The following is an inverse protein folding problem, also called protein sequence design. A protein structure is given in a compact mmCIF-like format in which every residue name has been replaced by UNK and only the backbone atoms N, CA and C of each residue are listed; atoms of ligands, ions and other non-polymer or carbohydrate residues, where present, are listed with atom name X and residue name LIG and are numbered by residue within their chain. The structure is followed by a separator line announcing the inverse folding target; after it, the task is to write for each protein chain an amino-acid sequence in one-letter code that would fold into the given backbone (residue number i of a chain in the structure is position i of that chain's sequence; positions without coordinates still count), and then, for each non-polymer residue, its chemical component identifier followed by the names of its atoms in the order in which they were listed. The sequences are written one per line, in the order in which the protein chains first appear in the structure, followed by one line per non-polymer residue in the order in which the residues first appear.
data_IF_669453841994
#
_entry.id   IF_669453841994
#
_cell.length_a   1.000
_cell.length_b   1.000
_cell.length_c   1.000
_cell.angle_alpha   90.00
_cell.angle_beta   90.00
_cell.angle_gamma   90.00
#
_symmetry.space_group_name_H-M   'P 1'
#
loop_
_entity.id
_entity.type
_entity.pdbx_description
1 polymer ?
2 non-polymer ?
3 non-polymer ?
4 water ?
#
# COMPACT_ATOMS: atom_id res chain seq x y z
N UNK A 4 19.01 -16.69 0.49
CA UNK A 4 18.85 -16.91 -0.95
C UNK A 4 18.65 -15.59 -1.70
N UNK A 5 19.01 -15.59 -2.98
CA UNK A 5 18.96 -14.39 -3.79
C UNK A 5 17.96 -14.51 -4.93
N UNK A 6 17.16 -15.57 -4.92
CA UNK A 6 16.20 -15.80 -5.98
C UNK A 6 14.96 -14.92 -5.84
N UNK A 7 14.37 -14.58 -6.98
CA UNK A 7 13.13 -13.82 -7.00
C UNK A 7 12.20 -14.48 -7.99
N UNK A 8 10.90 -14.31 -7.77
CA UNK A 8 9.91 -14.92 -8.61
C UNK A 8 9.80 -14.22 -9.96
N UNK A 9 8.91 -14.74 -10.79
CA UNK A 9 8.65 -14.14 -12.10
C UNK A 9 7.18 -13.82 -12.23
N UNK A 10 6.81 -13.01 -13.22
CA UNK A 10 5.42 -12.85 -13.54
C UNK A 10 5.10 -13.49 -14.90
N UNK A 11 3.86 -13.94 -15.05
CA UNK A 11 3.45 -14.52 -16.31
C UNK A 11 2.11 -13.95 -16.75
N UNK A 12 1.61 -14.41 -17.88
CA UNK A 12 0.37 -13.88 -18.42
C UNK A 12 -0.77 -14.01 -17.43
N UNK A 13 -0.82 -15.13 -16.72
CA UNK A 13 -1.87 -15.40 -15.76
C UNK A 13 -1.92 -14.35 -14.65
N UNK A 14 -0.74 -13.90 -14.22
CA UNK A 14 -0.65 -12.87 -13.18
C UNK A 14 -1.30 -11.59 -13.66
N UNK A 15 -0.96 -11.17 -14.88
CA UNK A 15 -1.53 -9.96 -15.44
C UNK A 15 -3.03 -10.09 -15.66
N UNK A 16 -3.45 -11.27 -16.13
CA UNK A 16 -4.84 -11.50 -16.43
C UNK A 16 -5.68 -11.40 -15.17
N UNK A 17 -5.22 -12.00 -14.08
CA UNK A 17 -6.01 -11.95 -12.85
C UNK A 17 -5.95 -10.56 -12.21
N UNK A 18 -4.82 -9.88 -12.36
CA UNK A 18 -4.77 -8.48 -11.93
C UNK A 18 -5.85 -7.65 -12.63
N UNK A 19 -6.00 -7.83 -13.95
CA UNK A 19 -6.96 -7.04 -14.70
C UNK A 19 -8.39 -7.39 -14.32
N UNK A 20 -8.62 -8.68 -14.11
CA UNK A 20 -9.94 -9.21 -13.81
C UNK A 20 -10.38 -8.84 -12.41
N UNK A 21 -9.48 -9.04 -11.45
CA UNK A 21 -9.84 -8.92 -10.04
C UNK A 21 -9.45 -7.58 -9.42
N UNK A 22 -8.48 -6.90 -10.00
CA UNK A 22 -8.03 -5.62 -9.50
C UNK A 22 -6.88 -5.69 -8.51
N UNK A 23 -6.43 -6.91 -8.24
CA UNK A 23 -5.27 -7.13 -7.38
C UNK A 23 -4.56 -8.41 -7.79
N UNK A 24 -3.33 -8.56 -7.31
CA UNK A 24 -2.59 -9.80 -7.59
C UNK A 24 -1.58 -10.03 -6.52
N UNK A 25 -1.32 -11.31 -6.25
CA UNK A 25 -0.31 -11.72 -5.30
C UNK A 25 0.95 -12.15 -6.04
N UNK A 26 2.08 -11.60 -5.63
CA UNK A 26 3.37 -12.02 -6.15
C UNK A 26 4.16 -12.64 -5.00
N UNK A 27 4.36 -13.96 -5.04
CA UNK A 27 4.92 -14.64 -3.87
C UNK A 27 6.31 -14.14 -3.43
N UNK A 28 7.16 -13.74 -4.37
CA UNK A 28 8.50 -13.32 -4.00
C UNK A 28 9.01 -12.23 -4.95
N UNK A 29 8.76 -10.97 -4.63
CA UNK A 29 9.20 -9.88 -5.49
C UNK A 29 10.55 -9.32 -5.00
N UNK A 30 10.88 -9.59 -3.74
CA UNK A 30 12.16 -9.21 -3.16
C UNK A 30 12.81 -10.48 -2.66
N UNK A 31 14.10 -10.64 -2.93
CA UNK A 31 14.84 -11.81 -2.48
C UNK A 31 15.05 -11.74 -0.99
N UNK A 32 15.47 -12.86 -0.39
CA UNK A 32 15.74 -12.90 1.02
C UNK A 32 16.80 -11.87 1.42
N UNK A 33 17.80 -11.66 0.58
CA UNK A 33 18.86 -10.71 0.89
C UNK A 33 18.37 -9.28 0.74
N UNK A 34 17.51 -9.02 -0.24
CA UNK A 34 16.91 -7.71 -0.41
C UNK A 34 16.00 -7.38 0.78
N UNK A 35 15.23 -8.35 1.24
CA UNK A 35 14.42 -8.19 2.44
C UNK A 35 15.28 -7.90 3.67
N UNK A 36 16.41 -8.60 3.79
CA UNK A 36 17.30 -8.39 4.93
C UNK A 36 17.81 -6.97 4.97
N UNK A 37 18.15 -6.43 3.79
CA UNK A 37 18.64 -5.06 3.70
C UNK A 37 17.51 -4.06 3.99
N UNK A 38 16.32 -4.34 3.49
CA UNK A 38 15.19 -3.45 3.73
C UNK A 38 14.87 -3.41 5.23
N UNK A 39 15.01 -4.56 5.89
CA UNK A 39 14.77 -4.65 7.32
C UNK A 39 15.74 -3.79 8.12
N UNK A 40 17.02 -3.83 7.74
CA UNK A 40 18.04 -3.01 8.38
C UNK A 40 17.76 -1.53 8.18
N UNK A 41 17.31 -1.17 6.98
CA UNK A 41 16.93 0.20 6.68
C UNK A 41 15.76 0.66 7.54
N UNK A 42 14.76 -0.21 7.73
CA UNK A 42 13.61 0.13 8.54
C UNK A 42 13.97 0.24 10.02
N UNK A 43 14.94 -0.57 10.47
CA UNK A 43 15.43 -0.51 11.84
C UNK A 43 15.90 0.91 12.20
N UNK A 44 16.42 1.61 11.20
CA UNK A 44 16.92 2.97 11.38
C UNK A 44 15.86 4.03 11.07
N UNK A 45 14.98 3.75 10.11
CA UNK A 45 13.91 4.68 9.75
C UNK A 45 12.86 4.76 10.86
N UNK A 46 12.59 3.63 11.47
CA UNK A 46 11.53 3.51 12.47
C UNK A 46 12.11 3.18 13.83
N UNK A 47 12.61 4.20 14.51
CA UNK A 47 13.23 3.98 15.81
C UNK A 47 12.16 3.94 16.90
N UNK A 48 12.08 2.81 17.59
CA UNK A 48 11.19 2.75 18.75
C UNK A 48 11.93 3.38 19.93
N UNK A 49 11.33 4.44 20.49
CA UNK A 49 12.01 5.28 21.46
C UNK A 49 11.30 5.24 22.79
N UNK A 50 12.06 5.16 23.89
CA UNK A 50 11.48 5.12 25.23
C UNK A 50 11.34 6.51 25.85
N UNK A 51 10.45 6.58 26.83
CA UNK A 51 10.26 7.75 27.68
C UNK A 51 10.46 7.33 29.14
N UNK A 52 10.61 8.30 30.06
CA UNK A 52 10.74 7.93 31.48
C UNK A 52 9.53 7.16 32.00
N UNK A 55 5.21 5.32 27.93
CA UNK A 55 4.90 4.59 26.71
C UNK A 55 5.92 4.89 25.61
N UNK A 56 6.36 3.85 24.92
CA UNK A 56 7.28 4.01 23.80
C UNK A 56 6.55 4.68 22.66
N UNK A 57 7.30 5.31 21.77
CA UNK A 57 6.72 5.87 20.57
C UNK A 57 7.74 5.73 19.44
N UNK A 58 7.26 5.64 18.21
CA UNK A 58 8.17 5.61 17.08
C UNK A 58 8.56 7.03 16.75
N UNK A 59 9.86 7.25 16.59
CA UNK A 59 10.38 8.60 16.51
C UNK A 59 10.30 9.12 15.09
N UNK A 60 9.08 9.36 14.63
CA UNK A 60 8.85 9.91 13.31
C UNK A 60 7.71 10.93 13.37
N UNK A 61 7.61 11.74 12.32
CA UNK A 61 6.48 12.66 12.19
C UNK A 61 5.18 11.85 12.18
N UNK A 62 4.18 12.35 12.91
CA UNK A 62 2.91 11.66 13.00
C UNK A 62 2.76 10.86 14.28
N UNK A 63 3.88 10.54 14.91
CA UNK A 63 3.87 9.75 16.14
C UNK A 63 4.34 10.54 17.35
N UNK A 64 5.53 11.13 17.24
CA UNK A 64 6.13 11.89 18.33
C UNK A 64 5.37 13.19 18.63
N UNK A 65 4.55 13.62 17.67
CA UNK A 65 3.80 14.86 17.82
C UNK A 65 2.29 14.64 17.68
N UNK A 66 1.85 13.41 17.91
CA UNK A 66 0.46 13.04 17.69
C UNK A 66 -0.46 13.36 18.88
N UNK A 67 -1.47 14.20 18.63
C UNK A 67 -3.82 13.80 19.09
N UNK A 68 -4.43 12.98 19.93
CA UNK A 68 -5.60 12.21 19.53
C UNK A 68 -5.23 10.74 19.44
N UNK A 69 -6.15 9.92 18.91
CA UNK A 69 -5.88 8.49 18.73
C UNK A 69 -4.61 8.25 17.91
N UNK A 70 -3.89 7.17 18.19
CA UNK A 70 -2.63 6.89 17.48
C UNK A 70 -2.82 6.72 15.98
N UNK A 71 -1.81 7.13 15.23
CA UNK A 71 -1.81 6.94 13.79
C UNK A 71 -0.88 5.78 13.45
N UNK A 72 -1.16 5.13 12.34
CA UNK A 72 -0.29 4.09 11.85
C UNK A 72 1.07 4.71 11.52
N UNK A 73 2.15 4.21 12.13
CA UNK A 73 3.48 4.75 11.81
C UNK A 73 3.80 4.62 10.33
N UNK A 74 4.10 5.74 9.69
CA UNK A 74 4.41 5.70 8.28
C UNK A 74 5.27 6.86 7.84
N UNK A 75 6.04 6.62 6.79
CA UNK A 75 6.92 7.63 6.22
C UNK A 75 6.61 7.78 4.74
N UNK A 76 6.12 8.95 4.34
CA UNK A 76 5.88 9.20 2.93
C UNK A 76 7.22 9.51 2.26
N UNK A 77 7.44 8.91 1.09
CA UNK A 77 8.69 9.07 0.34
C UNK A 77 9.95 8.84 1.18
N UNK A 78 10.11 7.63 1.73
CA UNK A 78 11.29 7.33 2.54
C UNK A 78 12.58 7.42 1.72
N UNK A 79 12.44 7.39 0.39
CA UNK A 79 13.59 7.50 -0.50
C UNK A 79 14.31 8.84 -0.34
N UNK A 80 13.67 9.79 0.34
CA UNK A 80 14.33 11.06 0.68
C UNK A 80 15.45 10.82 1.70
N UNK A 81 15.17 9.94 2.66
CA UNK A 81 16.11 9.65 3.73
C UNK A 81 17.04 8.50 3.34
N UNK A 82 16.50 7.55 2.58
CA UNK A 82 17.29 6.43 2.09
C UNK A 82 17.23 6.42 0.57
N UNK A 83 18.09 7.21 -0.07
CA UNK A 83 18.10 7.35 -1.54
C UNK A 83 18.73 6.14 -2.21
N UNK A 84 19.19 5.19 -1.40
CA UNK A 84 19.67 3.92 -1.91
C UNK A 84 18.49 3.09 -2.38
N UNK A 85 17.29 3.50 -2.00
CA UNK A 85 16.06 2.74 -2.28
C UNK A 85 15.72 2.66 -3.77
N UNK A 86 15.67 3.80 -4.45
CA UNK A 86 15.19 3.83 -5.84
C UNK A 86 16.31 3.51 -6.84
N UNK A 87 17.49 3.17 -6.35
CA UNK A 87 18.53 2.66 -7.20
C UNK A 87 18.32 1.17 -7.46
N UNK A 88 17.61 0.54 -6.53
CA UNK A 88 17.66 -0.90 -6.33
C UNK A 88 17.14 -1.77 -7.48
N UNK A 89 17.64 -3.01 -7.57
CA UNK A 89 17.03 -3.97 -8.49
C UNK A 89 15.56 -4.23 -8.17
N UNK A 90 15.18 -4.10 -6.89
CA UNK A 90 13.78 -4.32 -6.50
C UNK A 90 12.90 -3.21 -7.07
N UNK A 91 13.38 -1.97 -7.03
CA UNK A 91 12.61 -0.90 -7.62
C UNK A 91 12.43 -1.14 -9.12
N UNK A 92 13.52 -1.48 -9.80
CA UNK A 92 13.50 -1.65 -11.25
C UNK A 92 12.56 -2.79 -11.62
N UNK A 93 12.58 -3.83 -10.81
CA UNK A 93 11.76 -5.01 -11.00
C UNK A 93 10.29 -4.64 -10.85
N UNK A 94 9.99 -3.84 -9.84
CA UNK A 94 8.63 -3.39 -9.60
C UNK A 94 8.14 -2.45 -10.72
N UNK A 95 9.02 -1.59 -11.23
CA UNK A 95 8.63 -0.67 -12.30
C UNK A 95 8.27 -1.48 -13.55
N UNK A 96 9.04 -2.54 -13.80
CA UNK A 96 8.76 -3.42 -14.94
C UNK A 96 7.44 -4.14 -14.77
N UNK A 97 7.13 -4.56 -13.54
CA UNK A 97 5.86 -5.20 -13.26
C UNK A 97 4.72 -4.21 -13.51
N UNK A 98 4.89 -2.99 -13.03
CA UNK A 98 3.86 -1.96 -13.18
C UNK A 98 3.59 -1.69 -14.65
N UNK A 99 4.67 -1.60 -15.42
CA UNK A 99 4.59 -1.41 -16.85
C UNK A 99 3.78 -2.52 -17.53
N UNK A 100 4.08 -3.77 -17.17
CA UNK A 100 3.36 -4.91 -17.73
C UNK A 100 1.89 -4.89 -17.34
N UNK A 101 1.61 -4.54 -16.09
CA UNK A 101 0.24 -4.58 -15.60
C UNK A 101 -0.59 -3.39 -16.10
N UNK A 102 0.05 -2.25 -16.36
CA UNK A 102 -0.68 -1.06 -16.80
C UNK A 102 -0.66 -0.86 -18.31
N UNK A 103 0.11 -1.69 -19.03
CA UNK A 103 0.33 -1.53 -20.46
C UNK A 103 0.85 -0.14 -20.79
N UNK A 104 1.83 0.30 -20.01
CA UNK A 104 2.46 1.59 -20.19
C UNK A 104 3.97 1.47 -20.17
N UNK A 105 4.65 2.27 -20.98
CA UNK A 105 6.11 2.29 -20.98
C UNK A 105 6.61 2.71 -19.61
N UNK A 106 7.71 2.11 -19.16
CA UNK A 106 8.28 2.44 -17.86
C UNK A 106 8.58 3.92 -17.74
N UNK A 107 9.01 4.52 -18.84
CA UNK A 107 9.36 5.93 -18.90
C UNK A 107 8.17 6.86 -18.70
N UNK A 108 6.97 6.32 -18.89
CA UNK A 108 5.73 7.08 -18.73
C UNK A 108 5.25 7.12 -17.28
N UNK A 109 5.83 6.27 -16.44
CA UNK A 109 5.33 6.15 -15.08
C UNK A 109 5.98 7.13 -14.13
N UNK A 110 5.15 7.87 -13.40
CA UNK A 110 5.59 8.58 -12.21
C UNK A 110 5.53 7.64 -11.03
N UNK A 111 6.35 7.89 -10.02
CA UNK A 111 6.41 6.96 -8.90
C UNK A 111 6.87 7.61 -7.61
N UNK A 112 6.55 6.96 -6.49
CA UNK A 112 7.12 7.33 -5.21
C UNK A 112 7.00 6.15 -4.25
N UNK A 113 7.72 6.24 -3.14
CA UNK A 113 7.75 5.18 -2.14
C UNK A 113 6.92 5.54 -0.93
N UNK A 114 6.61 4.55 -0.12
CA UNK A 114 5.82 4.77 1.09
C UNK A 114 6.16 3.65 2.07
N UNK A 115 6.58 4.01 3.27
CA UNK A 115 6.98 3.02 4.28
C UNK A 115 5.95 2.97 5.39
N UNK A 116 5.64 1.75 5.81
CA UNK A 116 4.65 1.51 6.84
C UNK A 116 5.19 0.52 7.84
N UNK A 117 5.03 0.83 9.13
CA UNK A 117 5.29 -0.15 10.18
C UNK A 117 4.05 -0.25 11.07
N UNK A 118 3.48 -1.45 11.17
CA UNK A 118 2.40 -1.73 12.11
C UNK A 118 2.98 -2.28 13.38
N UNK A 119 2.94 -1.50 14.46
CA UNK A 119 3.50 -1.90 15.76
C UNK A 119 2.85 -3.17 16.27
N UNK A 120 3.54 -3.91 17.15
CA UNK A 120 2.91 -5.04 17.83
C UNK A 120 1.64 -4.59 18.54
N UNK A 121 0.60 -5.41 18.45
CA UNK A 121 -0.66 -5.17 19.14
C UNK A 121 -1.34 -3.88 18.70
N UNK A 122 -0.97 -3.37 17.53
CA UNK A 122 -1.63 -2.20 17.00
C UNK A 122 -3.07 -2.57 16.66
N UNK A 123 -4.03 -1.99 17.40
CA UNK A 123 -5.40 -2.45 17.35
C UNK A 123 -6.34 -1.79 16.37
N UNK A 124 -5.90 -0.72 15.71
CA UNK A 124 -6.73 -0.08 14.69
C UNK A 124 -6.56 -0.76 13.34
N UNK A 125 -7.66 -1.03 12.64
CA UNK A 125 -7.56 -1.50 11.26
C UNK A 125 -7.28 -0.33 10.33
N UNK A 126 -6.92 -0.64 9.10
CA UNK A 126 -7.01 0.33 8.01
C UNK A 126 -8.37 0.09 7.35
N UNK A 127 -9.31 1.02 7.56
CA UNK A 127 -10.68 0.76 7.13
C UNK A 127 -10.79 0.62 5.62
N UNK A 128 -11.83 -0.05 5.16
CA UNK A 128 -12.13 -0.11 3.73
C UNK A 128 -12.01 1.25 3.05
N UNK A 129 -11.28 1.29 1.94
CA UNK A 129 -11.13 2.51 1.15
C UNK A 129 -10.69 2.15 -0.25
N UNK A 130 -10.80 3.12 -1.16
CA UNK A 130 -10.15 3.04 -2.46
C UNK A 130 -9.12 4.13 -2.50
N UNK A 131 -7.93 3.81 -3.01
CA UNK A 131 -6.87 4.80 -3.00
C UNK A 131 -7.27 6.02 -3.84
N UNK A 132 -8.06 5.79 -4.88
CA UNK A 132 -8.51 6.91 -5.72
C UNK A 132 -9.38 7.91 -4.95
N UNK A 133 -9.99 7.48 -3.84
CA UNK A 133 -10.82 8.41 -3.06
C UNK A 133 -10.01 9.57 -2.51
N UNK A 134 -8.70 9.39 -2.42
CA UNK A 134 -7.79 10.44 -1.95
C UNK A 134 -7.37 11.39 -3.06
N UNK A 135 -7.77 11.10 -4.30
CA UNK A 135 -7.23 11.84 -5.43
C UNK A 135 -8.22 12.87 -5.97
N UNK A 136 -7.67 13.92 -6.59
CA UNK A 136 -8.44 15.01 -7.18
C UNK A 136 -9.33 14.49 -8.32
N UNK A 137 -10.66 14.65 -8.20
CA UNK A 137 -11.54 14.09 -9.23
C UNK A 137 -11.44 14.81 -10.57
N UNK A 138 -10.75 15.94 -10.56
CA UNK A 138 -10.59 16.72 -11.79
C UNK A 138 -9.52 16.14 -12.72
N UNK A 139 -8.71 15.21 -12.21
CA UNK A 139 -7.56 14.72 -12.94
C UNK A 139 -7.42 13.22 -12.73
N UNK A 140 -7.53 12.46 -13.82
CA UNK A 140 -7.54 11.02 -13.71
C UNK A 140 -6.16 10.48 -14.00
N UNK A 141 -5.70 9.54 -13.16
CA UNK A 141 -4.45 8.85 -13.44
C UNK A 141 -4.75 7.36 -13.44
N UNK A 142 -4.15 6.62 -14.37
CA UNK A 142 -4.10 5.17 -14.24
C UNK A 142 -2.95 4.83 -13.31
N UNK A 143 -3.11 3.81 -12.50
CA UNK A 143 -2.00 3.51 -11.60
C UNK A 143 -2.24 2.34 -10.70
N UNK A 144 -1.20 2.01 -9.94
CA UNK A 144 -1.31 0.90 -9.02
C UNK A 144 -0.29 1.07 -7.90
N UNK A 145 -0.41 0.21 -6.91
CA UNK A 145 0.50 0.13 -5.78
C UNK A 145 1.06 -1.27 -5.67
N UNK A 146 2.34 -1.37 -5.34
CA UNK A 146 3.02 -2.63 -5.07
C UNK A 146 3.50 -2.60 -3.63
N UNK A 147 2.82 -3.41 -2.81
CA UNK A 147 2.98 -3.49 -1.36
C UNK A 147 3.88 -4.67 -1.06
N UNK A 148 5.17 -4.43 -0.80
CA UNK A 148 6.12 -5.52 -0.54
C UNK A 148 6.28 -5.67 0.96
N UNK A 149 6.05 -6.86 1.49
CA UNK A 149 6.13 -7.03 2.93
C UNK A 149 7.54 -7.46 3.32
N UNK A 150 8.01 -6.97 4.47
CA UNK A 150 9.32 -7.36 5.00
C UNK A 150 9.18 -8.51 5.98
N UNK A 151 7.93 -8.79 6.34
CA UNK A 151 7.61 -9.77 7.39
C UNK A 151 6.54 -10.69 6.88
N UNK A 152 6.35 -11.83 7.55
CA UNK A 152 5.13 -12.61 7.30
C UNK A 152 3.93 -11.68 7.46
N UNK A 153 3.00 -11.76 6.52
CA UNK A 153 1.75 -11.02 6.64
C UNK A 153 0.59 -11.99 6.68
N UNK A 154 -0.14 -11.99 7.78
CA UNK A 154 -1.29 -12.87 7.93
C UNK A 154 -2.55 -12.07 8.22
N UNK A 155 -3.69 -12.74 8.27
CA UNK A 155 -4.91 -12.01 8.59
C UNK A 155 -4.76 -11.41 9.99
N UNK A 156 -4.16 -12.15 10.91
CA UNK A 156 -4.03 -11.67 12.28
C UNK A 156 -2.95 -10.62 12.47
N UNK A 157 -2.05 -10.47 11.50
CA UNK A 157 -0.97 -9.48 11.64
C UNK A 157 -1.30 -8.21 10.85
N UNK A 158 -2.41 -8.23 10.13
CA UNK A 158 -2.85 -7.08 9.37
C UNK A 158 -2.55 -7.08 7.88
N UNK A 159 -2.64 -8.25 7.24
CA UNK A 159 -2.48 -8.30 5.78
C UNK A 159 -3.65 -7.58 5.11
N UNK A 160 -3.52 -7.33 3.82
CA UNK A 160 -4.58 -6.65 3.06
C UNK A 160 -5.68 -7.62 2.65
N UNK A 161 -6.88 -7.08 2.54
CA UNK A 161 -8.04 -7.75 2.02
C UNK A 161 -8.57 -6.91 0.88
N UNK A 162 -9.08 -7.54 -0.16
CA UNK A 162 -9.62 -6.81 -1.31
C UNK A 162 -11.06 -7.15 -1.65
N UNK A 163 -11.74 -6.23 -2.34
CA UNK A 163 -13.02 -6.54 -2.98
C UNK A 163 -12.78 -6.84 -4.45
N UNK A 164 -12.77 -8.13 -4.82
CA UNK A 164 -12.48 -8.50 -6.21
C UNK A 164 -13.42 -7.83 -7.20
N UNK A 165 -12.86 -7.24 -8.23
CA UNK A 165 -13.65 -6.64 -9.29
C UNK A 165 -14.09 -5.23 -8.98
N UNK A 166 -13.79 -4.77 -7.76
CA UNK A 166 -14.27 -3.46 -7.32
C UNK A 166 -13.67 -2.29 -8.09
N UNK A 167 -12.56 -2.52 -8.77
CA UNK A 167 -11.93 -1.47 -9.56
C UNK A 167 -12.74 -1.13 -10.81
N UNK A 168 -13.74 -1.94 -11.16
CA UNK A 168 -14.63 -1.61 -12.28
C UNK A 168 -15.91 -0.96 -11.79
N UNK A 169 -16.05 -0.85 -10.47
CA UNK A 169 -17.20 -0.18 -9.86
C UNK A 169 -16.89 1.30 -9.67
N UNK A 170 -17.79 2.01 -8.99
CA UNK A 170 -17.55 3.43 -8.77
C UNK A 170 -16.47 3.67 -7.72
N UNK A 171 -15.98 4.90 -7.65
CA UNK A 171 -15.33 5.35 -6.44
C UNK A 171 -16.48 5.52 -5.45
N UNK A 172 -16.49 4.64 -4.47
CA UNK A 172 -17.55 4.53 -3.47
C UNK A 172 -17.63 5.76 -2.58
N UNK A 173 -18.80 5.99 -1.97
CA UNK A 173 -18.86 7.12 -1.04
C UNK A 173 -17.84 6.94 0.09
N UNK A 174 -17.03 7.95 0.34
CA UNK A 174 -16.11 7.90 1.46
C UNK A 174 -16.39 9.04 2.41
N UNK A 175 -15.92 8.89 3.65
CA UNK A 175 -15.98 10.00 4.59
C UNK A 175 -14.72 9.95 5.43
N UNK A 176 -14.37 11.07 6.05
CA UNK A 176 -13.27 11.04 6.98
C UNK A 176 -13.66 10.22 8.19
N UNK A 177 -12.72 9.41 8.66
CA UNK A 177 -12.92 8.67 9.90
C UNK A 177 -13.29 9.64 11.02
N UNK A 178 -12.63 10.79 11.03
CA UNK A 178 -12.96 11.92 11.90
C UNK A 178 -12.83 13.21 11.10
N UNK A 179 -13.94 13.91 10.90
CA UNK A 179 -13.95 15.15 10.13
C UNK A 179 -13.03 16.23 10.73
N UNK A 180 -12.85 16.18 12.05
CA UNK A 180 -11.99 17.13 12.75
C UNK A 180 -10.58 16.58 12.99
N UNK A 181 -10.30 15.40 12.42
CA UNK A 181 -8.98 14.78 12.52
C UNK A 181 -8.68 14.04 11.21
N UNK A 182 -8.58 14.81 10.13
CA UNK A 182 -8.59 14.22 8.79
C UNK A 182 -7.38 13.37 8.44
N UNK A 183 -6.27 13.59 9.15
CA UNK A 183 -5.06 12.84 8.90
C UNK A 183 -5.23 11.33 9.19
N UNK A 184 -6.28 10.97 9.93
CA UNK A 184 -6.55 9.56 10.23
C UNK A 184 -6.99 8.83 8.97
N UNK A 185 -7.46 9.59 7.99
CA UNK A 185 -7.73 9.02 6.67
C UNK A 185 -9.20 8.90 6.37
N UNK A 186 -9.49 8.25 5.25
CA UNK A 186 -10.84 8.07 4.72
C UNK A 186 -11.32 6.65 4.88
N UNK A 187 -12.64 6.46 4.89
CA UNK A 187 -13.21 5.13 4.83
C UNK A 187 -14.51 5.10 4.05
N UNK A 188 -14.88 3.90 3.60
CA UNK A 188 -16.20 3.70 3.04
C UNK A 188 -16.94 2.61 3.83
N UNK A 189 -18.25 2.74 3.93
CA UNK A 189 -19.09 1.73 4.57
C UNK A 189 -19.67 0.79 3.51
N UNK A 190 -19.35 1.06 2.26
CA UNK A 190 -20.06 0.42 1.16
C UNK A 190 -19.31 -0.75 0.54
N UNK A 191 -18.67 -1.54 1.40
CA UNK A 191 -18.08 -2.81 0.97
C UNK A 191 -18.65 -3.93 1.83
N UNK A 192 -19.08 -5.01 1.20
CA UNK A 192 -19.58 -6.18 1.92
C UNK A 192 -18.41 -7.08 2.30
N UNK A 193 -18.09 -7.16 3.60
CA UNK A 193 -16.93 -7.91 4.07
C UNK A 193 -16.97 -9.40 3.70
N UNK A 194 -18.15 -9.96 3.49
CA UNK A 194 -18.23 -11.38 3.11
C UNK A 194 -17.79 -11.60 1.67
N UNK A 195 -17.65 -10.50 0.92
CA UNK A 195 -17.16 -10.58 -0.45
C UNK A 195 -15.65 -10.41 -0.52
N UNK A 196 -15.04 -10.09 0.62
CA UNK A 196 -13.61 -9.81 0.65
C UNK A 196 -12.75 -11.06 0.50
N UNK A 197 -11.55 -10.85 -0.04
CA UNK A 197 -10.56 -11.91 -0.17
C UNK A 197 -9.26 -11.45 0.48
N UNK A 198 -8.69 -12.27 1.37
CA UNK A 198 -7.47 -11.88 2.06
C UNK A 198 -6.24 -12.35 1.32
N UNK A 199 -5.15 -11.59 1.46
CA UNK A 199 -3.90 -11.87 0.76
C UNK A 199 -2.71 -11.99 1.70
N UNK A 200 -2.64 -13.12 2.43
CA UNK A 200 -1.43 -13.31 3.24
C UNK A 200 -0.19 -13.48 2.36
N UNK A 201 0.96 -13.13 2.93
CA UNK A 201 2.23 -13.13 2.21
C UNK A 201 3.34 -13.63 3.10
N UNK A 202 4.35 -14.21 2.48
CA UNK A 202 5.60 -14.50 3.16
C UNK A 202 6.53 -13.30 2.97
N UNK A 203 7.61 -13.20 3.77
CA UNK A 203 8.53 -12.07 3.61
C UNK A 203 9.07 -11.97 2.18
N UNK A 204 9.06 -10.75 1.63
CA UNK A 204 9.49 -10.53 0.26
C UNK A 204 8.39 -10.70 -0.76
N UNK A 205 7.23 -11.18 -0.32
CA UNK A 205 6.05 -11.25 -1.18
C UNK A 205 5.45 -9.88 -1.33
N UNK A 206 4.56 -9.72 -2.31
CA UNK A 206 3.88 -8.44 -2.49
C UNK A 206 2.47 -8.64 -2.97
N UNK A 207 1.64 -7.65 -2.70
CA UNK A 207 0.36 -7.58 -3.34
C UNK A 207 0.38 -6.31 -4.18
N UNK A 208 -0.29 -6.41 -5.33
CA UNK A 208 -0.40 -5.30 -6.27
C UNK A 208 -1.88 -4.94 -6.43
N UNK A 209 -2.26 -3.67 -6.33
CA UNK A 209 -3.65 -3.34 -6.59
C UNK A 209 -3.84 -2.02 -7.29
N UNK A 210 -4.89 -2.00 -8.10
CA UNK A 210 -5.31 -0.81 -8.84
C UNK A 210 -5.74 0.33 -7.92
N UNK A 211 -5.62 1.56 -8.40
CA UNK A 211 -6.07 2.72 -7.63
C UNK A 211 -7.54 2.63 -7.20
N UNK A 212 -8.34 1.85 -7.93
CA UNK A 212 -9.78 1.81 -7.62
C UNK A 212 -10.22 0.52 -6.90
N UNK A 213 -9.29 -0.39 -6.63
CA UNK A 213 -9.70 -1.60 -5.91
C UNK A 213 -9.89 -1.34 -4.42
N UNK A 214 -11.10 -1.60 -3.90
CA UNK A 214 -11.27 -1.40 -2.45
C UNK A 214 -10.41 -2.36 -1.65
N UNK A 215 -9.79 -1.86 -0.58
CA UNK A 215 -9.02 -2.73 0.28
C UNK A 215 -9.10 -2.31 1.74
N UNK A 216 -8.74 -3.25 2.62
CA UNK A 216 -8.87 -3.12 4.07
C UNK A 216 -7.67 -3.83 4.66
N UNK A 217 -7.20 -3.38 5.81
CA UNK A 217 -6.20 -4.14 6.55
C UNK A 217 -6.62 -4.28 7.99
N UNK A 218 -6.50 -5.48 8.53
CA UNK A 218 -6.87 -5.72 9.90
C UNK A 218 -5.85 -5.17 10.87
N UNK A 219 -6.17 -5.20 12.16
CA UNK A 219 -5.21 -4.80 13.20
C UNK A 219 -4.06 -5.79 13.27
N UNK A 220 -2.96 -5.39 13.90
CA UNK A 220 -1.88 -6.36 14.13
C UNK A 220 -2.04 -6.95 15.51
N UNK A 221 -2.66 -8.13 15.57
CA UNK A 221 -2.90 -8.79 16.85
C UNK A 221 -1.71 -9.61 17.32
N UNK A 222 -0.55 -9.39 16.74
CA UNK A 222 0.63 -10.19 17.10
C UNK A 222 1.64 -9.35 17.85
N UNK A 223 2.62 -10.01 18.47
CA UNK A 223 3.58 -9.30 19.27
C UNK A 223 4.80 -8.84 18.49
N UNK A 224 4.72 -8.90 17.15
CA UNK A 224 5.82 -8.52 16.28
C UNK A 224 5.40 -7.42 15.32
N UNK A 225 6.30 -6.45 15.07
CA UNK A 225 5.97 -5.39 14.11
C UNK A 225 5.83 -5.99 12.71
N UNK A 226 5.02 -5.37 11.87
CA UNK A 226 4.84 -5.82 10.51
C UNK A 226 5.10 -4.66 9.57
N UNK A 227 6.10 -4.82 8.71
CA UNK A 227 6.59 -3.73 7.87
C UNK A 227 6.28 -3.95 6.40
N UNK A 228 5.92 -2.89 5.70
CA UNK A 228 5.67 -2.97 4.27
C UNK A 228 6.35 -1.81 3.59
N UNK A 229 6.85 -2.05 2.39
CA UNK A 229 7.42 -0.99 1.57
C UNK A 229 6.55 -0.91 0.33
N UNK A 230 5.96 0.26 0.11
CA UNK A 230 4.96 0.40 -0.95
C UNK A 230 5.54 1.27 -2.05
N UNK A 231 5.44 0.80 -3.29
CA UNK A 231 5.80 1.62 -4.43
C UNK A 231 4.55 1.90 -5.23
N UNK A 232 4.34 3.17 -5.53
CA UNK A 232 3.21 3.61 -6.33
C UNK A 232 3.69 4.02 -7.72
N UNK A 233 3.04 3.50 -8.75
CA UNK A 233 3.36 3.83 -10.13
C UNK A 233 2.10 4.34 -10.80
N UNK A 234 2.21 5.44 -11.53
CA UNK A 234 1.02 6.05 -12.09
C UNK A 234 1.31 6.82 -13.36
N UNK A 235 0.25 7.03 -14.15
CA UNK A 235 0.38 7.82 -15.37
C UNK A 235 0.34 9.29 -15.03
N UNK A 236 0.74 10.12 -15.97
CA UNK A 236 0.46 11.55 -15.92
C UNK A 236 -1.05 11.76 -15.81
N UNK A 237 -1.47 12.90 -15.24
CA UNK A 237 -2.90 13.15 -15.07
C UNK A 237 -3.57 13.55 -16.39
N UNK A 238 -4.82 13.13 -16.56
CA UNK A 238 -5.62 13.51 -17.71
C UNK A 238 -6.87 14.28 -17.24
N UNK A 239 -7.23 15.32 -17.98
CA UNK A 239 -8.37 16.15 -17.59
C UNK A 239 -9.69 15.39 -17.66
N UNK A 240 -10.43 15.40 -16.55
CA UNK A 240 -11.76 14.81 -16.50
C UNK A 240 -12.83 15.84 -16.85
N UNK A 241 -13.62 15.56 -17.89
CA UNK A 241 -14.61 16.52 -18.38
C UNK A 241 -15.76 16.74 -17.41
N UNK A 242 -16.19 15.67 -16.74
CA UNK A 242 -17.28 15.77 -15.77
C UNK A 242 -16.86 15.15 -14.45
N UNK A 243 -16.19 15.95 -13.61
CA UNK A 243 -15.60 15.45 -12.37
C UNK A 243 -16.66 15.03 -11.35
N UNK A 244 -16.44 13.91 -10.68
CA UNK A 244 -17.22 13.51 -9.50
C UNK A 244 -17.09 14.53 -8.38
N UNK A 245 -18.15 14.71 -7.58
CA UNK A 245 -18.11 15.68 -6.49
C UNK A 245 -17.09 15.38 -5.37
N UNK A 246 -16.98 14.11 -4.96
CA UNK A 246 -16.13 13.70 -3.83
C UNK A 246 -16.10 14.72 -2.69
N UNK A 247 -17.25 14.90 -2.02
CA UNK A 247 -17.39 15.96 -1.01
C UNK A 247 -16.54 15.71 0.24
N UNK A 248 -15.95 14.53 0.34
CA UNK A 248 -15.10 14.17 1.48
C UNK A 248 -13.67 14.65 1.30
N UNK A 249 -13.38 15.23 0.13
CA UNK A 249 -12.01 15.60 -0.17
C UNK A 249 -11.50 16.66 0.79
N UNK A 250 -10.28 16.45 1.28
CA UNK A 250 -9.61 17.44 2.10
C UNK A 250 -8.80 18.38 1.23
N UNK A 251 -9.35 19.56 0.94
CA UNK A 251 -8.64 20.58 0.18
C UNK A 251 -7.85 21.48 1.13
#
# INVERSE_FOLDING_TARGET
MDAMEVVGTIDHRDREEFRSRGFAILPQVASESEVAWLRQAYDRLFVRRATPGAEDFYDIAGQRDREGPPLLPQIIKPEKYVPELLDSPHFARCRSIASAFLDMAEEELEFYGHAILKPPRYGAPTPWHQDEAYMDPRWRRRGLSIWTTLDEATVESGCLHYLPGGHRGPVLPHHHIDNDDRIRGLMTDDVDPTSAVACPLAPGGAVVHDFRTPHYAGPNLTDQPRRAYVLVFMSAPAEVADPEPRPWMDWG
#
